data_IF_367956152425
#
_entry.id   IF_367956152425
#
_cell.length_a   1.000
_cell.length_b   1.000
_cell.length_c   1.000
_cell.angle_alpha   90.00
_cell.angle_beta   90.00
_cell.angle_gamma   90.00
#
_symmetry.space_group_name_H-M   'P 1'
#
loop_
_entity.id
_entity.type
_entity.pdbx_description
1 polymer ?
#
# COMPACT_ATOMS: atom_id res chain seq x y z
N UNK A 1 -25.27 -5.98 11.69
CA UNK A 1 -24.40 -6.06 10.76
C UNK A 1 -24.95 -6.85 9.42
N UNK A 2 -26.56 -6.04 9.08
CA UNK A 2 -26.93 -7.32 7.95
C UNK A 2 -27.47 -6.72 6.87
N UNK A 3 -27.28 -5.02 7.01
CA UNK A 3 -27.86 -3.92 5.69
C UNK A 3 -27.68 -4.30 4.23
N UNK A 4 -28.19 -4.05 3.45
CA UNK A 4 -27.81 -4.02 2.41
C UNK A 4 -26.73 -3.64 1.52
N UNK A 5 -26.74 -2.31 2.38
CA UNK A 5 -25.08 -1.53 1.72
C UNK A 5 -24.10 -2.58 2.10
N UNK A 6 -24.17 -3.04 3.04
CA UNK A 6 -22.88 -3.78 3.30
C UNK A 6 -22.93 -5.02 2.60
N UNK A 7 -23.21 -6.27 2.14
CA UNK A 7 -23.19 -7.13 1.32
C UNK A 7 -23.17 -6.33 -0.06
N UNK A 8 -23.83 -5.05 -0.59
CA UNK A 8 -23.02 -4.50 -1.96
C UNK A 8 -21.38 -4.00 -1.61
N UNK A 9 -21.07 -3.41 -0.51
CA UNK A 9 -19.47 -3.03 -0.24
C UNK A 9 -19.17 -4.61 -0.65
N UNK A 10 -19.23 -5.60 0.35
CA UNK A 10 -18.60 -7.31 0.33
C UNK A 10 -18.29 -7.46 -0.56
N UNK A 11 -19.56 -7.51 -1.94
CA UNK A 11 -19.43 -8.39 -2.98
C UNK A 11 -18.41 -7.35 -4.28
N UNK A 12 -18.44 -5.82 -3.90
CA UNK A 12 -17.77 -5.43 -4.37
C UNK A 12 -15.95 -4.62 -4.16
N UNK A 13 -15.52 -4.87 -2.88
CA UNK A 13 -14.93 -4.84 -2.62
C UNK A 13 -14.37 -5.94 -1.76
N UNK A 14 -14.67 -7.21 -2.04
CA UNK A 14 -14.70 -8.48 -1.48
C UNK A 14 -13.40 -8.83 -2.02
N UNK A 15 -13.18 -9.04 -3.27
CA UNK A 15 -11.63 -9.43 -3.92
C UNK A 15 -10.11 -8.67 -3.42
N UNK A 16 -10.86 -7.55 -3.39
CA UNK A 16 -9.61 -6.35 -3.00
C UNK A 16 -9.12 -6.37 -1.92
N UNK A 17 -10.29 -6.93 -0.73
CA UNK A 17 -9.74 -7.57 0.71
C UNK A 17 -9.30 -7.82 1.14
N UNK A 18 -9.75 -9.49 0.34
CA UNK A 18 -8.93 -10.51 -0.03
C UNK A 18 -7.52 -10.63 -0.42
N UNK A 19 -6.98 -9.69 -1.45
CA UNK A 19 -5.92 -8.88 -1.44
C UNK A 19 -5.08 -8.54 -0.61
N UNK A 20 -5.66 -7.07 -0.08
CA UNK A 20 -5.45 -6.54 1.27
C UNK A 20 -4.64 -7.90 2.45
N UNK A 21 -5.58 -8.99 2.83
CA UNK A 21 -5.46 -9.66 3.37
C UNK A 21 -3.86 -10.79 3.35
N UNK A 22 -3.96 -11.00 1.91
CA UNK A 22 -3.14 -11.93 1.37
C UNK A 22 -1.60 -10.90 1.20
N UNK A 23 -1.86 -9.82 1.24
CA UNK A 23 -0.79 -8.75 0.96
C UNK A 23 0.11 -8.61 2.58
N UNK A 24 -0.79 -8.34 3.18
CA UNK A 24 -0.62 -8.02 4.81
C UNK A 24 0.37 -9.35 5.44
N UNK A 25 -0.52 -10.53 5.12
CA UNK A 25 0.20 -11.88 5.33
C UNK A 25 1.47 -11.95 5.45
N UNK A 26 1.90 -11.31 4.27
CA UNK A 26 3.41 -10.95 3.72
C UNK A 26 4.06 -10.18 5.35
N UNK A 27 3.22 -9.31 4.82
CA UNK A 27 3.96 -7.96 6.24
C UNK A 27 4.21 -8.93 7.58
N UNK A 28 3.61 -9.65 7.96
CA UNK A 28 3.35 -10.25 9.51
C UNK A 28 4.52 -10.91 9.39
N UNK A 29 4.67 -11.94 8.19
CA UNK A 29 5.87 -12.93 8.24
C UNK A 29 7.09 -12.28 8.07
N UNK A 30 7.30 -11.08 7.18
CA UNK A 30 8.34 -10.01 7.01
C UNK A 30 8.73 -9.74 8.12
N UNK A 31 8.11 -9.07 9.44
CA UNK A 31 8.43 -8.41 10.15
C UNK A 31 9.14 -9.86 11.46
N UNK A 32 8.79 -10.54 11.29
CA UNK A 32 9.57 -11.80 12.59
C UNK A 32 10.70 -11.93 11.99
N UNK A 33 10.47 -12.29 10.27
CA UNK A 33 11.64 -12.72 9.92
C UNK A 33 12.84 -11.79 9.62
N UNK A 34 12.46 -10.45 9.97
CA UNK A 34 13.50 -9.64 9.96
C UNK A 34 14.20 -9.38 11.78
N UNK A 35 13.17 -10.50 12.40
CA UNK A 35 13.69 -10.51 13.79
C UNK A 35 12.88 -9.65 14.97
N UNK A 36 12.14 -9.18 14.55
CA UNK A 36 11.19 -8.42 15.15
C UNK A 36 10.06 -8.86 15.54
N UNK A 37 9.97 -8.65 17.05
CA UNK A 37 8.62 -9.51 17.57
C UNK A 37 7.34 -9.07 16.93
N UNK A 38 6.59 -10.17 17.07
CA UNK A 38 5.22 -10.43 16.19
C UNK A 38 4.18 -8.97 16.57
N UNK A 39 4.41 -9.09 17.21
CA UNK A 39 3.28 -7.31 17.78
C UNK A 39 3.29 -6.28 16.75
N UNK A 40 4.74 -6.56 16.58
CA UNK A 40 5.38 -4.77 15.45
C UNK A 40 4.64 -5.38 14.27
N UNK A 41 4.07 -6.56 13.88
CA UNK A 41 2.95 -6.24 12.55
C UNK A 41 1.70 -5.96 12.62
N UNK A 42 1.08 -5.94 14.12
CA UNK A 42 -0.78 -5.45 14.10
C UNK A 42 0.04 -3.91 14.67
N UNK A 43 0.95 -3.57 15.40
CA UNK A 43 1.14 -2.25 15.52
C UNK A 43 1.20 -1.65 14.63
N UNK A 44 2.18 -1.58 13.15
CA UNK A 44 1.95 -0.86 12.48
C UNK A 44 0.70 -0.90 11.68
N UNK A 45 0.54 -1.82 11.46
CA UNK A 45 -0.89 -1.94 10.61
C UNK A 45 -2.32 -1.34 11.19
N UNK A 46 -2.18 -1.35 12.51
CA UNK A 46 -2.98 -0.22 13.25
C UNK A 46 -2.83 0.57 13.43
N UNK A 47 -1.67 1.02 13.57
CA UNK A 47 -1.20 2.36 13.83
C UNK A 47 -0.61 3.46 13.10
N UNK A 48 0.02 3.31 12.11
CA UNK A 48 0.99 3.72 11.08
C UNK A 48 0.13 3.50 9.50
N UNK A 49 -0.38 2.35 9.20
CA UNK A 49 -1.33 1.75 8.31
C UNK A 49 -0.64 2.75 6.87
N UNK A 50 0.49 2.75 6.44
CA UNK A 50 1.39 3.06 5.35
C UNK A 50 1.47 1.87 4.37
N UNK A 51 0.72 0.78 4.58
CA UNK A 51 0.46 0.47 3.41
C UNK A 51 1.97 -0.51 2.88
N UNK A 52 2.16 -0.30 1.21
CA UNK A 52 3.81 -0.53 1.06
C UNK A 52 5.02 -0.22 1.56
N UNK A 53 4.92 1.05 2.33
CA UNK A 53 5.63 1.77 2.87
C UNK A 53 6.51 1.01 3.97
N UNK A 54 5.14 0.20 4.57
CA UNK A 54 5.73 -0.52 5.88
C UNK A 54 7.00 -1.93 5.35
N UNK A 55 6.75 -2.25 4.08
CA UNK A 55 7.66 -3.45 3.89
C UNK A 55 8.77 -2.47 3.71
N UNK A 56 8.58 -1.39 3.45
CA UNK A 56 10.03 -0.88 2.32
C UNK A 56 10.88 -0.47 3.99
N UNK A 57 9.86 0.05 4.85
CA UNK A 57 10.52 0.50 6.24
C UNK A 57 10.93 -0.78 7.12
N UNK A 58 10.77 -1.87 6.84
CA UNK A 58 11.62 -2.46 7.86
C UNK A 58 12.74 -3.01 6.92
N UNK A 59 12.85 -3.34 5.98
CA UNK A 59 13.68 -3.26 5.19
C UNK A 59 15.23 -2.39 5.61
N UNK A 60 14.75 -0.78 5.48
CA UNK A 60 15.54 0.13 5.73
C UNK A 60 15.96 0.68 7.01
N UNK A 61 14.80 -0.25 8.48
CA UNK A 61 15.46 0.45 9.62
C UNK A 61 16.26 -1.33 10.10
N UNK A 62 16.23 -2.51 9.32
CA UNK A 62 17.26 -3.29 9.59
C UNK A 62 18.42 -3.74 8.89
N UNK A 63 18.18 -2.88 7.75
CA UNK A 63 19.36 -2.34 6.93
C UNK A 63 20.54 -1.01 7.54
N UNK A 64 20.17 -0.71 8.90
CA UNK A 64 21.04 0.91 9.37
C UNK A 64 20.58 1.39 8.10
N UNK A 65 19.41 2.16 7.70
CA UNK A 65 19.37 2.93 6.79
C UNK A 65 19.52 4.24 7.73
N UNK A 66 20.14 5.57 7.23
CA UNK A 66 19.87 6.39 8.31
C UNK A 66 18.74 6.78 8.23
N UNK A 67 17.75 7.72 9.54
CA UNK A 67 16.55 8.54 9.77
C UNK A 67 16.55 9.55 8.41
N UNK A 68 17.31 10.42 7.85
CA UNK A 68 17.23 11.25 6.77
C UNK A 68 17.17 10.36 5.43
N UNK A 69 17.41 9.30 5.17
CA UNK A 69 17.27 8.39 3.95
C UNK A 69 15.29 7.51 3.84
N UNK A 70 14.96 7.14 5.58
CA UNK A 70 13.85 6.43 5.60
C UNK A 70 12.79 7.77 5.36
N UNK A 71 12.61 9.31 5.89
CA UNK A 71 12.16 9.96 5.46
C UNK A 71 11.75 10.43 4.05
N UNK A 72 13.08 10.08 3.79
CA UNK A 72 12.84 11.02 2.24
C UNK A 72 12.62 9.92 1.43
N UNK A 73 12.53 8.93 1.71
CA UNK A 73 11.80 7.72 0.98
C UNK A 73 10.69 7.40 1.48
N UNK A 74 10.24 7.04 2.61
CA UNK A 74 8.79 7.75 3.09
C UNK A 74 8.06 8.92 2.27
N UNK A 75 8.65 9.86 2.49
CA UNK A 75 8.07 10.78 1.80
C UNK A 75 7.44 10.74 0.36
N UNK A 76 8.99 10.07 -0.19
CA UNK A 76 8.38 10.12 -1.92
C UNK A 76 7.80 8.90 -2.38
N UNK A 77 7.92 8.05 -1.58
CA UNK A 77 6.92 6.84 -1.68
C UNK A 77 5.50 7.22 -1.95
N UNK A 78 5.12 8.04 -0.33
CA UNK A 78 3.69 8.19 -0.02
C UNK A 78 2.93 9.86 -0.59
N UNK A 79 3.91 10.31 -1.40
CA UNK A 79 3.42 11.50 -2.00
C UNK A 79 2.55 11.83 -2.96
N UNK A 80 1.86 10.49 -3.45
CA UNK A 80 0.81 9.84 -3.97
C UNK A 80 -0.16 10.56 -3.04
N UNK A 81 -0.87 10.57 -1.91
CA UNK A 81 -1.28 10.45 -0.92
C UNK A 81 -1.84 12.14 -1.42
N UNK A 82 -1.43 12.73 -1.29
CA UNK A 82 -1.66 14.60 -1.64
C UNK A 82 -2.37 14.75 -2.52
N UNK A 83 -2.29 14.16 -3.61
CA UNK A 83 -3.23 14.37 -4.86
C UNK A 83 -4.54 13.24 -4.83
N UNK A 84 -4.39 12.64 -3.74
CA UNK A 84 -6.18 11.86 -2.95
C UNK A 84 -6.78 12.45 -1.95
N UNK A 85 -6.02 13.34 -1.49
CA UNK A 85 -6.50 14.26 -0.36
C UNK A 85 -7.31 15.81 -1.37
N UNK A 86 -6.98 15.97 -2.40
CA UNK A 86 -7.60 16.97 -3.02
C UNK A 86 -8.96 16.17 -3.99
N UNK A 87 -8.97 14.54 -4.03
CA UNK A 87 -10.19 14.61 -4.74
C UNK A 87 -11.39 13.52 -4.22
N UNK A 88 -10.92 12.84 -2.85
CA UNK A 88 -11.51 12.02 -2.16
C UNK A 88 -12.92 12.65 -2.00
N UNK A 89 -13.84 11.92 -2.03
CA UNK A 89 -15.14 12.40 -1.43
C UNK A 89 -15.21 12.65 0.17
N UNK A 90 -14.72 13.45 0.86
CA UNK A 90 -14.38 13.77 1.96
C UNK A 90 -15.71 14.53 2.69
N UNK A 91 -16.51 15.70 1.71
CA UNK A 91 -18.00 15.97 1.88
C UNK A 91 -18.93 14.84 1.84
N UNK A 92 -19.02 13.61 1.42
CA UNK A 92 -19.61 13.18 1.48
C UNK A 92 -19.95 11.96 2.93
N UNK A 93 -18.68 12.35 3.55
CA UNK A 93 -18.04 11.47 4.84
C UNK A 93 -18.89 12.73 5.89
N UNK A 94 -19.87 12.04 6.75
CA UNK A 94 -20.56 12.69 8.01
C UNK A 94 -19.93 12.63 9.43
N UNK A 95 -19.47 13.37 9.68
CA UNK A 95 -18.98 13.76 11.02
C UNK A 95 -17.52 13.93 11.15
N UNK A 96 -17.15 14.44 12.17
CA UNK A 96 -14.99 14.75 12.01
C UNK A 96 -14.38 13.49 12.67
N UNK A 97 -14.80 12.61 13.74
CA UNK A 97 -14.39 11.20 13.05
C UNK A 97 -14.24 10.26 12.35
N UNK A 98 -15.16 10.31 11.77
CA UNK A 98 -15.45 9.59 10.32
C UNK A 98 -14.86 10.11 9.13
N UNK A 99 -14.01 11.78 9.44
CA UNK A 99 -13.73 12.35 8.39
C UNK A 99 -12.29 11.64 8.23
N UNK A 100 -11.88 11.99 9.95
CA UNK A 100 -10.14 11.71 10.12
C UNK A 100 -9.80 10.10 10.24
N UNK A 101 -11.04 9.48 10.17
CA UNK A 101 -10.76 7.98 10.20
C UNK A 101 -10.57 7.73 8.62
N UNK A 102 -11.35 8.66 7.73
CA UNK A 102 -11.59 8.16 6.45
C UNK A 102 -10.15 8.58 5.80
N UNK A 103 -9.56 9.97 6.22
CA UNK A 103 -8.08 10.66 6.04
C UNK A 103 -7.07 9.53 6.46
N UNK A 104 -6.93 8.94 7.93
CA UNK A 104 -6.08 7.89 7.96
C UNK A 104 -5.86 6.41 7.43
N UNK A 105 -7.40 6.31 6.80
CA UNK A 105 -7.44 5.33 6.34
C UNK A 105 -6.88 4.95 4.28
N UNK A 106 -6.94 6.65 3.97
CA UNK A 106 -6.69 6.77 2.91
C UNK A 106 -5.94 5.87 2.10
N UNK A 107 -5.75 4.72 1.10
CA UNK A 107 -5.05 3.98 0.59
C UNK A 107 -5.24 3.79 -0.78
N UNK A 108 -4.61 3.67 -1.99
CA UNK A 108 -4.73 3.32 -3.44
C UNK A 108 -5.97 2.43 -3.37
N UNK A 109 -6.13 1.81 -2.73
CA UNK A 109 -7.12 0.88 -2.65
C UNK A 109 -8.68 1.49 -2.48
N UNK A 110 -8.19 2.11 -1.19
CA UNK A 110 -9.45 2.50 -0.79
C UNK A 110 -10.21 4.06 -1.76
N UNK A 111 -9.06 4.51 -2.16
CA UNK A 111 -9.28 5.42 -3.50
C UNK A 111 -9.95 4.90 -4.70
N UNK A 112 -9.15 4.29 -4.88
CA UNK A 112 -9.99 3.62 -6.44
C UNK A 112 -11.55 3.12 -6.27
N UNK A 113 -11.72 2.05 -5.05
CA UNK A 113 -12.99 1.80 -4.66
C UNK A 113 -14.16 2.80 -5.35
N UNK A 114 -13.30 3.92 -4.07
CA UNK A 114 -14.40 4.86 -3.34
C UNK A 114 -15.10 5.46 -4.67
N UNK A 115 -13.59 5.66 -5.45
CA UNK A 115 -13.84 6.97 -6.88
C UNK A 115 -14.88 6.18 -7.80
N UNK A 116 -14.38 4.67 -8.21
CA UNK A 116 -15.04 4.10 -8.92
C UNK A 116 -16.57 3.61 -8.72
N UNK A 117 -16.85 4.49 -7.72
CA UNK A 117 -18.70 4.40 -6.80
C UNK A 117 -19.39 5.48 -7.70
N UNK A 118 -20.61 5.46 -8.31
CA UNK A 118 -21.20 6.49 -9.05
C UNK A 118 -21.63 7.25 -7.92
N UNK A 119 -22.04 8.56 -8.25
CA UNK A 119 -22.00 9.85 -7.10
C UNK A 119 -23.12 9.80 -6.23
N UNK A 120 -24.33 9.15 -6.44
CA UNK A 120 -25.21 8.97 -5.72
C UNK A 120 -25.17 7.93 -4.27
N UNK A 121 -24.44 6.83 -4.73
CA UNK A 121 -23.82 5.78 -4.06
C UNK A 121 -22.66 5.67 -3.21
N UNK A 122 -22.30 7.25 -3.46
CA UNK A 122 -21.20 7.78 -2.44
C UNK A 122 -21.31 8.12 -0.72
N UNK A 123 -22.23 7.60 0.01
CA UNK A 123 -22.42 7.61 1.02
C UNK A 123 -21.78 7.35 2.39
N UNK A 124 -21.54 8.28 3.11
CA UNK A 124 -20.99 8.09 4.29
C UNK A 124 -20.52 6.51 5.02
N UNK A 125 -21.52 6.56 5.23
CA UNK A 125 -21.85 4.71 5.75
C UNK A 125 -20.88 4.04 4.77
N UNK A 126 -21.27 3.71 3.06
CA UNK A 126 -20.44 3.10 2.40
C UNK A 126 -18.82 3.67 2.37
N UNK A 127 -18.63 4.68 2.15
CA UNK A 127 -16.88 4.75 2.44
C UNK A 127 -16.61 4.39 3.61
N UNK A 128 -17.36 3.99 4.77
CA UNK A 128 -16.28 4.14 6.00
C UNK A 128 -16.68 2.56 5.72
N UNK A 129 -17.40 1.85 5.36
CA UNK A 129 -18.01 0.18 5.23
C UNK A 129 -16.62 -0.23 4.05
N UNK A 130 -16.30 0.56 3.61
CA UNK A 130 -15.48 -0.26 2.32
C UNK A 130 -13.70 0.47 2.91
N UNK A 131 -13.36 1.16 3.97
CA UNK A 131 -12.27 2.03 4.66
C UNK A 131 -12.34 0.35 5.48
N UNK A 132 -12.99 0.24 6.41
CA UNK A 132 -12.69 -0.27 7.50
C UNK A 132 -13.09 -1.47 7.38
N UNK A 133 -13.23 -1.82 6.75
CA UNK A 133 -12.86 -3.48 5.87
C UNK A 133 -11.63 -3.93 5.16
N UNK A 134 -10.70 -2.89 4.50
CA UNK A 134 -9.61 -2.90 3.91
C UNK A 134 -8.90 -2.73 5.65
N UNK A 135 -8.57 -1.78 6.54
CA UNK A 135 -7.98 -2.05 7.50
C UNK A 135 -8.36 -2.90 8.21
N UNK A 136 -9.24 -3.34 8.42
CA UNK A 136 -9.39 -4.63 9.16
C UNK A 136 -8.69 -6.41 8.51
N UNK A 137 -8.74 -6.04 7.15
CA UNK A 137 -8.20 -6.99 6.72
C UNK A 137 -6.39 -7.22 6.80
N UNK A 138 -6.04 -5.72 6.47
CA UNK A 138 -4.51 -5.35 6.58
C UNK A 138 -4.20 -5.62 8.10
N UNK A 139 -5.02 -5.86 8.84
CA UNK A 139 -4.93 -5.78 10.38
C UNK A 139 -4.46 -7.14 10.63
N UNK A 140 -5.81 -8.05 10.30
CA UNK A 140 -5.99 -9.11 10.62
C UNK A 140 -5.13 -10.34 9.14
N UNK A 141 -4.91 -9.90 8.40
CA UNK A 141 -3.77 -10.80 7.63
C UNK A 141 -2.17 -10.51 8.37
N UNK A 142 -1.83 -9.55 8.83
CA UNK A 142 -0.43 -9.12 9.15
C UNK A 142 -0.55 -9.56 10.54
N UNK A 143 -1.75 -9.83 11.28
CA UNK A 143 -1.76 -10.63 12.56
C UNK A 143 -1.61 -12.03 12.22
N UNK A 144 -1.79 -12.48 11.15
CA UNK A 144 -1.93 -13.91 11.28
C UNK A 144 -0.84 -14.43 10.69
N UNK A 145 -0.34 -13.55 9.58
CA UNK A 145 1.28 -13.51 9.17
C UNK A 145 2.16 -13.80 10.29
N UNK A 146 2.39 -12.53 10.97
CA UNK A 146 3.05 -12.78 12.29
C UNK A 146 3.51 -13.91 13.22
N UNK A 147 1.51 -14.26 13.97
CA UNK A 147 1.82 -15.16 14.31
C UNK A 147 2.03 -16.57 13.97
N UNK A 148 1.75 -16.73 12.73
CA UNK A 148 2.07 -17.99 11.69
C UNK A 148 3.54 -17.88 11.88
N UNK A 149 4.12 -16.88 11.55
CA UNK A 149 6.12 -16.81 11.75
C UNK A 149 6.39 -17.44 12.92
N UNK A 150 5.97 -16.77 14.18
CA UNK A 150 6.33 -16.80 15.01
C UNK A 150 6.78 -18.41 15.42
N UNK A 151 5.41 -19.50 15.35
CA UNK A 151 5.50 -20.57 15.87
C UNK A 151 6.42 -21.54 15.25
N UNK A 152 6.52 -20.81 13.33
CA UNK A 152 7.34 -21.56 12.50
C UNK A 152 9.24 -21.71 13.06
N UNK A 153 9.44 -22.53 13.60
CA UNK A 153 10.51 -23.51 13.30
C UNK A 153 11.73 -23.56 12.48
N UNK A 154 11.73 -22.08 11.77
CA UNK A 154 12.81 -22.23 10.68
C UNK A 154 12.31 -20.98 10.15
N UNK A 155 13.51 -20.23 8.93
CA UNK A 155 13.34 -19.22 7.68
C UNK A 155 12.95 -20.40 6.71
N UNK A 156 11.64 -19.81 6.06
CA UNK A 156 10.69 -20.10 5.24
C UNK A 156 11.77 -19.94 3.83
N UNK A 157 12.30 -21.33 3.46
CA UNK A 157 13.28 -20.68 1.56
C UNK A 157 11.93 -20.22 0.94
N UNK A 158 12.76 -18.94 0.55
CA UNK A 158 11.28 -17.80 -0.47
C UNK A 158 10.74 -16.79 0.12
N UNK A 159 10.72 -17.25 1.21
CA UNK A 159 10.30 -16.12 1.90
C UNK A 159 10.50 -14.50 1.30
N UNK A 160 11.61 -14.02 1.12
CA UNK A 160 12.48 -13.26 -0.09
C UNK A 160 12.00 -12.45 -1.26
N UNK A 161 10.99 -13.68 -1.69
CA UNK A 161 10.28 -13.42 -2.89
C UNK A 161 9.41 -12.54 -2.40
N UNK A 162 8.48 -13.22 -1.25
CA UNK A 162 6.99 -12.09 -0.92
C UNK A 162 7.29 -11.08 -1.39
N UNK A 163 8.13 -10.21 -1.09
CA UNK A 163 7.95 -8.48 -1.52
C UNK A 163 8.37 -8.53 -2.88
N UNK A 164 9.37 -9.24 -3.84
CA UNK A 164 9.34 -9.31 -5.34
C UNK A 164 8.08 -10.15 -5.60
N UNK A 165 7.18 -10.65 -5.31
CA UNK A 165 5.91 -11.31 -5.99
C UNK A 165 4.82 -10.41 -5.57
N UNK A 166 4.99 -9.51 -4.70
CA UNK A 166 3.37 -8.48 -3.90
C UNK A 166 3.70 -7.21 -5.53
N UNK A 167 5.58 -6.83 -5.25
CA UNK A 167 5.48 -6.05 -6.28
C UNK A 167 5.36 -6.15 -7.60
N UNK A 168 5.58 -7.59 -8.03
CA UNK A 168 5.42 -8.08 -9.55
C UNK A 168 3.89 -8.12 -9.55
N UNK A 169 3.20 -8.57 -9.06
CA UNK A 169 1.42 -8.47 -9.11
C UNK A 169 1.42 -7.32 -8.78
N UNK A 170 1.32 -6.28 -8.58
CA UNK A 170 1.46 -5.09 -8.78
C UNK A 170 1.58 -4.04 -9.67
N UNK A 171 2.67 -4.76 -10.24
CA UNK A 171 2.83 -4.03 -11.33
C UNK A 171 2.28 -4.24 -13.02
N UNK A 172 1.87 -6.07 -12.62
CA UNK A 172 0.81 -6.44 -13.65
C UNK A 172 -0.02 -6.01 -13.27
N UNK A 173 -0.94 -6.41 -12.25
CA UNK A 173 -2.16 -5.70 -12.09
C UNK A 173 -2.60 -4.19 -13.02
N UNK A 174 -1.33 -2.95 -12.56
CA UNK A 174 -1.56 -1.64 -13.22
C UNK A 174 -1.03 -1.54 -14.88
N UNK A 175 -0.20 -2.23 -15.22
CA UNK A 175 0.13 -2.62 -16.56
C UNK A 175 -1.47 -3.59 -16.98
N UNK A 176 -1.97 -4.54 -16.76
CA UNK A 176 -3.14 -4.82 -16.91
C UNK A 176 -4.51 -3.70 -17.16
N UNK A 177 -4.45 -2.60 -16.05
CA UNK A 177 -5.30 -1.72 -16.37
C UNK A 177 -5.13 -0.44 -16.89
N UNK A 178 -3.76 -0.36 -16.64
CA UNK A 178 -3.10 0.89 -17.58
C UNK A 178 -3.00 0.13 -18.98
N UNK A 179 -3.48 1.41 -20.31
CA UNK A 179 -2.85 0.89 -21.38
C UNK A 179 -1.24 1.55 -22.17
N UNK A 180 -1.11 2.51 -21.04
CA UNK A 180 -0.03 3.13 -21.13
C UNK A 180 1.25 2.48 -21.05
N UNK A 181 1.64 1.41 -21.84
CA UNK A 181 3.26 0.65 -21.97
C UNK A 181 4.05 1.46 -22.27
N UNK A 182 4.04 2.71 -22.42
CA UNK A 182 5.39 3.77 -22.45
C UNK A 182 5.81 4.44 -21.15
N UNK A 183 4.52 4.67 -20.40
CA UNK A 183 4.96 5.22 -18.75
C UNK A 183 5.29 3.55 -18.70
N UNK A 184 4.73 2.71 -18.50
CA UNK A 184 5.38 1.43 -17.93
C UNK A 184 7.15 1.36 -18.09
N UNK A 185 7.59 1.68 -19.45
CA UNK A 185 8.92 1.26 -20.33
C UNK A 185 9.41 2.41 -19.75
N UNK A 186 9.19 3.76 -19.82
CA UNK A 186 9.94 4.39 -18.72
C UNK A 186 10.21 4.24 -17.35
N UNK A 187 9.15 4.09 -17.03
CA UNK A 187 9.67 3.16 -14.92
C UNK A 187 10.43 2.14 -15.35
N UNK A 188 10.61 1.02 -15.91
CA UNK A 188 11.44 0.32 -16.04
C UNK A 188 13.50 0.70 -16.07
N UNK A 189 13.01 1.42 -17.45
CA UNK A 189 14.38 1.85 -17.98
C UNK A 189 15.02 3.01 -16.63
N UNK A 190 13.60 3.88 -15.50
CA UNK A 190 14.48 4.61 -14.21
C UNK A 190 15.02 3.69 -13.56
N UNK A 191 14.38 2.81 -13.13
CA UNK A 191 14.85 1.52 -12.46
C UNK A 191 15.74 0.57 -12.35
N UNK A 192 16.16 0.36 -14.25
CA UNK A 192 17.38 0.17 -14.70
C UNK A 192 18.87 1.23 -14.21
N UNK A 193 18.37 2.28 -14.57
CA UNK A 193 19.77 3.44 -14.77
C UNK A 193 19.52 3.70 -12.85
N UNK A 194 18.65 3.11 -11.98
CA UNK A 194 18.86 3.17 -10.24
C UNK A 194 19.91 2.14 -9.94
N UNK A 195 19.26 0.72 -10.81
CA UNK A 195 20.14 -0.45 -10.34
C UNK A 195 21.80 -0.04 -10.39
N UNK A 196 21.93 0.67 -12.10
CA UNK A 196 23.60 0.90 -12.36
C UNK A 196 23.69 2.01 -11.63
N UNK A 197 23.67 3.11 -11.33
CA UNK A 197 23.93 4.22 -10.88
C UNK A 197 24.42 4.49 -9.23
N UNK A 198 23.67 4.19 -8.41
CA UNK A 198 22.88 3.49 -7.16
C UNK A 198 22.28 2.62 -6.46
N UNK A 199 22.84 1.56 -6.30
CA UNK A 199 22.23 -0.06 -6.10
C UNK A 199 21.72 0.44 -4.85
N UNK A 200 22.33 0.87 -3.78
CA UNK A 200 21.37 1.36 -2.36
C UNK A 200 20.67 2.28 -2.08
N UNK A 201 20.27 3.31 -3.63
CA UNK A 201 19.63 4.51 -3.37
C UNK A 201 18.53 3.91 -4.82
N UNK A 202 18.36 2.95 -4.78
CA UNK A 202 17.96 2.54 -6.60
C UNK A 202 16.33 3.28 -6.64
N UNK A 203 15.76 3.00 -5.26
CA UNK A 203 14.53 3.43 -5.15
C UNK A 203 14.18 4.83 -5.57
N UNK A 204 14.92 5.74 -4.81
CA UNK A 204 15.25 7.01 -4.52
C UNK A 204 15.61 7.56 -5.87
N UNK A 205 16.53 7.32 -6.71
CA UNK A 205 17.46 7.56 -7.71
C UNK A 205 16.27 7.27 -8.81
N UNK A 206 15.49 6.37 -9.00
CA UNK A 206 14.57 5.60 -10.04
C UNK A 206 13.06 6.20 -10.03
N UNK A 207 12.46 6.87 -8.67
CA UNK A 207 11.32 7.70 -8.39
C UNK A 207 11.70 9.21 -8.78
N UNK A 208 13.06 9.45 -7.98
CA UNK A 208 12.88 11.29 -8.81
C UNK A 208 13.35 11.49 -10.38
N UNK A 209 14.16 10.18 -10.79
CA UNK A 209 14.32 10.27 -12.49
C UNK A 209 12.89 10.03 -13.13
N UNK A 210 11.78 9.30 -12.80
CA UNK A 210 10.66 8.76 -13.24
C UNK A 210 9.55 10.10 -13.17
N UNK A 211 9.93 10.99 -11.61
CA UNK A 211 9.14 11.79 -11.79
C UNK A 211 9.21 12.88 -12.71
N UNK A 212 10.79 13.25 -12.76
CA UNK A 212 11.21 13.98 -13.82
C UNK A 212 10.83 14.18 -15.36
N UNK A 213 11.27 12.76 -15.91
CA UNK A 213 10.53 12.88 -16.99
C UNK A 213 9.59 12.41 -17.55
N UNK A 214 8.35 12.21 -16.38
CA UNK A 214 6.98 12.18 -16.43
C UNK A 214 6.65 13.92 -16.18
N UNK A 215 6.96 14.62 -15.44
CA UNK A 215 7.26 15.89 -16.08
C UNK A 215 6.99 16.58 -16.98
N UNK A 216 8.42 16.71 -17.55
CA UNK A 216 8.77 17.06 -18.91
C UNK A 216 7.45 16.21 -19.75
N UNK A 217 7.49 15.25 -19.70
CA UNK A 217 6.46 14.64 -20.81
C UNK A 217 4.85 14.91 -20.85
N UNK A 218 4.33 15.47 -20.12
CA UNK A 218 2.93 15.98 -19.80
C UNK A 218 3.08 17.38 -19.65
N UNK A 219 4.25 18.66 -19.83
CA UNK A 219 4.32 20.08 -20.20
C UNK A 219 4.89 19.87 -21.47
N UNK A 220 4.56 19.00 -22.12
CA UNK A 220 5.06 18.88 -23.58
C UNK A 220 3.84 18.73 -24.42
#
# INVERSE_FOLDING_TARGET
MGSPEFRAAARQAGAVWAGFFAMALGLGIVVVQAGLPWWVAPMLSGLVYAGSMEFIMIGLLTGGASWGTIAVTTFFTNSRHIFYGLTYPLHAVRGWWARAYAVFTLADETYALVSALPADARTSRRILTITAGLHLHWLAGSTVGAVFASHMLGTIPGLDFILVGLFAVLAMDVLAQSRDVSTAGLAAACAAVGLVAAPHHMLLVAMTLFAVLLGIRYRL
#
